data_IF_646726645474
#
_entry.id   IF_646726645474
#
_cell.length_a   1.000
_cell.length_b   1.000
_cell.length_c   1.000
_cell.angle_alpha   90.00
_cell.angle_beta   90.00
_cell.angle_gamma   90.00
#
_symmetry.space_group_name_H-M   'P 1'
#
loop_
_entity.id
_entity.type
_entity.pdbx_description
1 polymer ?
#
# COMPACT_ATOMS: atom_id res chain seq x y z
N UNK A 1 9.33 24.03 -3.98
CA UNK A 1 10.48 23.83 -4.49
C UNK A 1 10.97 21.58 -3.87
N UNK A 2 10.84 21.10 -4.90
CA UNK A 2 11.42 20.05 -5.02
C UNK A 2 12.47 19.96 -4.72
N UNK A 3 13.26 19.08 -3.63
CA UNK A 3 14.09 18.36 -3.03
C UNK A 3 15.25 18.14 -4.12
N UNK A 4 16.03 18.86 -4.63
CA UNK A 4 16.86 18.25 -5.90
C UNK A 4 17.42 17.13 -5.86
N UNK A 5 18.01 16.79 -4.36
CA UNK A 5 19.26 16.15 -4.11
C UNK A 5 18.70 14.11 -4.23
N UNK A 6 17.39 14.32 -3.58
CA UNK A 6 16.61 13.19 -3.15
C UNK A 6 16.98 12.00 -4.54
N UNK A 7 17.22 10.96 -4.22
CA UNK A 7 16.83 9.24 -5.24
C UNK A 7 15.35 9.90 -5.71
N UNK A 8 14.62 9.50 -4.72
CA UNK A 8 13.55 9.81 -4.60
C UNK A 8 12.16 10.79 -5.44
N UNK A 9 11.71 10.82 -5.93
CA UNK A 9 11.26 11.99 -6.44
C UNK A 9 9.52 12.57 -5.64
N UNK A 10 9.47 13.60 -5.43
CA UNK A 10 8.62 14.43 -4.67
C UNK A 10 8.71 13.52 -3.38
N UNK A 11 9.57 13.65 -2.56
CA UNK A 11 9.83 12.87 -1.32
C UNK A 11 8.79 13.13 -0.38
N UNK A 12 8.73 14.54 -0.13
CA UNK A 12 8.00 15.05 0.70
C UNK A 12 6.28 14.26 0.82
N UNK A 13 6.01 14.41 -0.81
CA UNK A 13 4.27 13.85 -1.03
C UNK A 13 4.19 12.70 -0.96
N UNK A 14 5.45 11.84 -0.71
CA UNK A 14 5.40 9.96 -0.83
C UNK A 14 4.58 9.48 0.65
N UNK A 15 3.49 8.54 0.21
CA UNK A 15 3.16 8.05 1.15
C UNK A 15 3.44 7.28 2.21
N UNK A 16 3.58 6.41 2.90
CA UNK A 16 4.56 5.62 3.86
C UNK A 16 4.35 4.39 2.93
N UNK A 17 3.32 3.77 2.85
CA UNK A 17 3.05 2.61 1.76
C UNK A 17 3.74 2.88 0.57
N UNK A 18 3.92 3.47 -0.62
CA UNK A 18 4.43 3.72 -1.95
C UNK A 18 6.22 3.70 -0.85
N UNK A 19 7.14 4.94 -0.11
CA UNK A 19 7.34 5.14 0.55
C UNK A 19 8.62 3.55 0.54
N UNK A 20 8.07 2.54 0.98
CA UNK A 20 8.69 0.87 1.44
C UNK A 20 8.36 0.50 -0.04
N UNK A 21 7.30 0.61 -1.02
CA UNK A 21 7.80 -0.02 -2.23
C UNK A 21 9.20 0.53 -3.10
N UNK A 22 9.20 1.99 -2.90
CA UNK A 22 10.46 2.70 -3.50
C UNK A 22 11.52 2.20 -3.10
N UNK A 23 12.27 1.90 -1.81
CA UNK A 23 13.41 1.89 -0.76
C UNK A 23 13.57 0.43 -1.22
N UNK A 24 13.41 -0.09 -1.49
CA UNK A 24 13.46 -1.67 -2.26
C UNK A 24 14.70 -1.57 -3.17
N UNK A 25 14.81 -0.39 -4.38
CA UNK A 25 15.35 -0.64 -5.42
C UNK A 25 16.41 0.76 -4.95
N UNK A 26 16.71 1.11 -3.82
CA UNK A 26 17.85 2.23 -3.50
C UNK A 26 18.76 0.88 -2.75
N UNK A 27 20.30 1.93 -2.99
CA UNK A 27 21.49 0.94 -2.42
C UNK A 27 21.46 1.47 -0.98
N UNK A 28 22.80 1.33 -0.67
CA UNK A 28 22.79 1.66 0.85
C UNK A 28 23.05 3.26 0.88
N UNK A 29 24.03 3.39 0.19
CA UNK A 29 24.18 5.18 0.17
C UNK A 29 23.01 6.01 -0.24
N UNK A 30 22.23 5.32 -1.27
CA UNK A 30 21.12 6.34 -1.54
C UNK A 30 19.91 6.28 -0.15
N UNK A 31 19.61 5.10 0.66
CA UNK A 31 19.15 5.21 1.86
C UNK A 31 19.59 6.21 2.67
N UNK A 32 21.07 6.28 3.07
CA UNK A 32 21.68 7.50 3.87
C UNK A 32 21.12 8.85 3.60
N UNK A 33 21.21 8.72 2.44
CA UNK A 33 21.18 10.60 2.03
C UNK A 33 19.65 10.81 2.55
N UNK A 34 18.66 9.64 2.22
CA UNK A 34 17.03 9.72 2.42
C UNK A 34 17.00 9.56 4.05
N UNK A 35 17.39 9.03 4.23
CA UNK A 35 17.37 8.74 6.12
C UNK A 35 17.83 10.22 6.97
N UNK A 36 19.55 11.16 6.49
CA UNK A 36 19.48 12.08 7.20
C UNK A 36 18.88 13.40 6.28
N UNK A 37 18.32 13.29 5.36
CA UNK A 37 17.02 14.21 4.87
C UNK A 37 15.80 14.26 5.75
N UNK A 38 15.06 13.31 5.84
CA UNK A 38 14.15 12.96 6.74
C UNK A 38 14.21 13.26 8.08
N UNK A 39 15.41 12.75 8.79
CA UNK A 39 15.68 13.28 10.15
C UNK A 39 16.27 14.82 10.08
N UNK A 40 16.48 15.38 9.35
CA UNK A 40 16.45 17.19 9.47
C UNK A 40 15.66 18.24 9.15
N UNK A 41 14.56 16.96 8.24
CA UNK A 41 13.15 17.79 8.09
C UNK A 41 12.40 17.67 8.44
N UNK A 42 11.80 16.58 8.41
CA UNK A 42 10.12 16.33 8.94
C UNK A 42 10.38 15.30 10.16
N UNK A 43 11.54 14.33 10.69
CA UNK A 43 11.32 13.37 11.41
C UNK A 43 10.56 12.47 11.25
N UNK A 44 9.50 11.94 10.88
CA UNK A 44 8.72 11.64 10.68
C UNK A 44 9.42 10.18 11.31
N UNK A 45 8.66 9.32 12.73
CA UNK A 45 9.05 8.29 13.52
C UNK A 45 8.70 7.15 12.07
N UNK A 46 7.40 6.94 11.79
CA UNK A 46 7.59 5.66 11.11
C UNK A 46 7.97 5.37 9.78
N UNK A 47 8.04 6.77 9.10
CA UNK A 47 9.27 6.41 7.94
C UNK A 47 10.76 6.63 8.09
N UNK A 48 11.62 6.71 9.49
CA UNK A 48 12.94 6.38 10.24
C UNK A 48 12.74 5.07 10.30
N UNK A 49 11.71 4.60 10.94
CA UNK A 49 11.81 3.26 11.17
C UNK A 49 11.91 2.21 9.91
N UNK A 50 11.09 2.80 8.61
CA UNK A 50 11.11 2.00 8.00
C UNK A 50 12.89 2.14 7.03
N UNK A 51 13.36 3.01 6.89
CA UNK A 51 14.37 3.78 6.27
C UNK A 51 15.84 2.66 7.24
N UNK A 52 15.70 2.83 8.57
CA UNK A 52 16.97 2.06 9.27
C UNK A 52 15.98 0.45 9.13
N UNK A 53 15.18 -0.14 9.07
CA UNK A 53 14.86 -1.54 8.71
C UNK A 53 15.52 -2.06 7.62
N UNK A 54 15.19 -1.25 6.48
CA UNK A 54 15.96 -1.34 4.98
C UNK A 54 17.27 -1.30 5.10
N UNK A 55 18.16 -0.28 5.51
CA UNK A 55 19.55 -0.32 6.09
C UNK A 55 20.26 -1.63 6.34
N UNK A 56 19.69 -2.00 7.33
CA UNK A 56 20.17 -3.37 8.22
C UNK A 56 19.65 -4.22 7.30
N UNK A 57 18.73 -4.48 6.45
CA UNK A 57 18.42 -5.54 4.94
C UNK A 57 20.12 -5.60 4.36
N UNK A 58 19.82 -4.43 4.31
CA UNK A 58 21.25 -4.33 3.08
C UNK A 58 22.66 -4.61 3.39
N UNK A 59 23.01 -4.05 4.98
CA UNK A 59 23.94 -4.30 5.42
C UNK A 59 24.32 -5.76 6.00
N UNK A 60 23.07 -6.42 6.38
CA UNK A 60 22.95 -8.11 6.33
C UNK A 60 23.40 -9.26 5.05
N UNK A 61 23.34 -8.24 3.87
CA UNK A 61 23.77 -8.63 2.31
C UNK A 61 22.36 -8.56 1.69
N UNK A 62 21.49 -8.37 2.07
CA UNK A 62 20.42 -8.28 0.74
C UNK A 62 20.86 -7.03 -0.38
N UNK A 63 20.27 -8.06 -1.70
CA UNK A 63 20.18 -6.97 -2.71
C UNK A 63 19.07 -5.99 -3.03
N UNK A 64 19.42 -4.69 -3.24
CA UNK A 64 18.45 -3.91 -4.40
C UNK A 64 17.84 -4.45 -5.09
N UNK A 65 16.56 -4.38 -5.27
CA UNK A 65 15.92 -4.78 -6.18
C UNK A 65 15.82 -4.07 -7.53
N UNK A 66 16.01 -4.77 -8.76
CA UNK A 66 16.46 -4.41 -10.21
C UNK A 66 15.62 -3.34 -10.78
N UNK A 67 14.71 -2.52 -9.81
CA UNK A 67 13.60 -1.47 -10.63
C UNK A 67 13.65 -0.04 -10.12
N UNK A 68 13.28 0.55 -11.07
CA UNK A 68 13.59 2.40 -10.63
C UNK A 68 12.25 2.55 -10.11
N UNK A 69 13.03 3.81 -8.62
CA UNK A 69 12.61 3.86 -7.61
C UNK A 69 11.36 5.32 -8.45
N UNK A 70 11.99 6.05 -9.26
CA UNK A 70 11.40 6.73 -10.19
C UNK A 70 10.49 6.58 -10.60
N UNK A 71 10.30 5.25 -11.28
CA UNK A 71 9.27 4.76 -12.06
C UNK A 71 8.13 3.92 -11.31
N UNK A 72 7.81 3.66 -10.11
CA UNK A 72 6.79 3.44 -9.07
C UNK A 72 5.68 4.00 -9.85
N UNK A 73 4.71 3.53 -9.95
CA UNK A 73 3.56 3.92 -10.63
C UNK A 73 2.74 4.83 -9.50
N UNK A 74 2.65 5.90 -9.51
CA UNK A 74 2.22 7.09 -8.80
C UNK A 74 0.56 6.35 -8.33
N UNK A 75 0.30 5.21 -7.22
CA UNK A 75 -0.89 5.24 -6.66
C UNK A 75 -1.20 6.70 -6.24
N UNK A 76 -1.56 7.57 -6.85
CA UNK A 76 -2.77 9.03 -6.76
C UNK A 76 -3.70 8.47 -5.75
N UNK A 77 -3.38 8.38 -4.56
CA UNK A 77 -4.47 8.41 -3.40
C UNK A 77 -5.76 8.56 -4.20
N UNK A 78 -6.65 7.81 -3.91
CA UNK A 78 -7.86 7.41 -4.55
C UNK A 78 -8.99 8.26 -3.09
N UNK A 79 -9.01 9.33 -3.45
CA UNK A 79 -9.66 10.27 -3.20
C UNK A 79 -10.88 10.47 -3.73
N UNK A 80 -11.21 9.12 -3.57
CA UNK A 80 -12.74 8.25 -4.36
C UNK A 80 -12.85 7.35 -4.07
N UNK A 81 -14.21 6.99 -3.07
CA UNK A 81 -15.17 5.69 -2.56
C UNK A 81 -15.13 4.53 -4.17
N UNK A 82 -14.55 3.40 -3.71
CA UNK A 82 -14.80 2.49 -4.73
C UNK A 82 -16.25 2.44 -5.34
N UNK A 83 -16.53 2.76 -6.58
CA UNK A 83 -17.59 2.23 -6.65
C UNK A 83 -17.19 0.52 -6.31
N UNK A 84 -18.02 0.02 -5.75
CA UNK A 84 -17.70 -1.50 -5.60
C UNK A 84 -19.00 -2.24 -6.68
N UNK A 85 -18.15 -2.16 -7.97
CA UNK A 85 -19.29 -3.05 -9.11
C UNK A 85 -19.58 -4.25 -8.36
N UNK A 86 -20.37 -3.94 -7.64
CA UNK A 86 -22.00 -5.55 -7.48
C UNK A 86 -21.87 -6.72 -8.73
N UNK A 87 -21.34 -6.52 -9.77
CA UNK A 87 -21.64 -7.47 -10.79
C UNK A 87 -21.25 -8.64 -10.36
N UNK A 88 -20.64 -8.96 -9.60
CA UNK A 88 -19.74 -10.47 -8.88
C UNK A 88 -20.90 -10.53 -7.54
N UNK A 89 -22.39 -9.91 -7.06
CA UNK A 89 -22.88 -10.34 -5.97
C UNK A 89 -23.26 -11.99 -6.45
N UNK A 90 -22.69 -13.00 -5.44
CA UNK A 90 -23.15 -14.37 -5.94
C UNK A 90 -24.50 -14.12 -5.22
N UNK A 91 -25.66 -14.80 -6.08
CA UNK A 91 -26.94 -14.52 -5.65
C UNK A 91 -27.09 -15.02 -4.75
N UNK A 92 -27.39 -14.08 -3.68
CA UNK A 92 -27.87 -14.31 -2.30
C UNK A 92 -28.50 -15.59 -2.06
N UNK A 93 -27.85 -16.93 -1.30
CA UNK A 93 -28.23 -17.62 -0.62
C UNK A 93 -28.26 -17.34 0.94
N UNK A 94 -29.51 -16.46 1.03
CA UNK A 94 -29.98 -16.20 2.11
C UNK A 94 -29.58 -17.27 3.17
N UNK A 95 -28.92 -17.67 4.17
CA UNK A 95 -28.48 -19.12 5.09
C UNK A 95 -29.86 -18.74 5.50
N UNK A 96 -30.64 -20.30 5.57
CA UNK A 96 -31.98 -20.30 6.64
C UNK A 96 -31.77 -20.48 7.77
N UNK A 97 -32.00 -18.74 8.21
CA UNK A 97 -32.64 -18.45 9.61
C UNK A 97 -33.70 -19.78 10.33
N UNK A 98 -33.03 -20.42 11.57
CA UNK A 98 -33.67 -21.50 12.35
C UNK A 98 -35.02 -20.87 12.93
N UNK A 99 -36.12 -21.19 12.17
CA UNK A 99 -37.74 -20.91 12.94
C UNK A 99 -38.47 -20.09 12.44
N UNK A 100 -39.33 -20.68 11.57
CA UNK A 100 -40.29 -20.04 11.45
C UNK A 100 -41.69 -21.17 11.08
N UNK A 101 -42.23 -21.33 11.57
CA UNK A 101 -43.07 -22.68 11.96
C UNK A 101 -44.55 -22.74 11.23
N UNK A 102 -44.40 -22.34 10.12
CA UNK A 102 -45.60 -22.06 9.22
C UNK A 102 -45.60 -22.51 7.54
N UNK A 103 -44.75 -23.60 6.97
CA UNK A 103 -45.68 -24.28 6.25
C UNK A 103 -46.58 -23.33 5.30
N UNK A 104 -46.66 -23.04 4.07
CA UNK A 104 -46.44 -23.89 2.78
C UNK A 104 -46.51 -23.15 1.37
N UNK A 105 -45.36 -23.00 0.42
CA UNK A 105 -45.54 -22.25 -0.77
C UNK A 105 -46.60 -22.96 -1.25
N UNK A 106 -47.19 -21.97 -2.52
CA UNK A 106 -48.46 -22.82 -3.22
C UNK A 106 -48.25 -24.18 -3.87
N UNK A 107 -49.72 -25.13 -3.71
CA UNK A 107 -49.83 -26.07 -5.25
C UNK A 107 -49.29 -25.65 -6.70
N UNK A 108 -48.54 -26.17 -7.10
CA UNK A 108 -48.56 -26.87 -8.56
C UNK A 108 -49.29 -27.44 -8.95
N UNK A 109 -50.98 -27.16 -9.72
CA UNK A 109 -51.26 -28.02 -10.36
C UNK A 109 -50.51 -28.25 -12.05
N UNK A 110 -50.79 -29.37 -12.62
CA UNK A 110 -52.06 -30.17 -13.22
C UNK A 110 -52.37 -31.45 -12.10
#
# INVERSE_FOLDING_TARGET
MTDPDLPIPDYDQVSLGDLRHRIRALDLQQLTAVLTHEAGHAARVPVLEVLEARQRELEAGAQPSPGNPANAPRVAGAQGGSPVQESTAAQGTSPLRHGVAQQTPSRGKP
#
